data_IF_712742496640
#
_entry.id   IF_712742496640
#
_cell.length_a   1.000
_cell.length_b   1.000
_cell.length_c   1.000
_cell.angle_alpha   90.00
_cell.angle_beta   90.00
_cell.angle_gamma   90.00
#
_symmetry.space_group_name_H-M   'P 1'
#
loop_
_entity.id
_entity.type
_entity.pdbx_description
1 polymer ?
#
# COMPACT_ATOMS: atom_id res chain seq x y z
N UNK A 1 -20.18 -36.27 25.49
CA UNK A 1 -21.55 -37.78 24.97
C UNK A 1 -22.10 -37.29 23.66
N UNK A 2 -22.20 -35.58 23.59
CA UNK A 2 -22.90 -35.49 22.16
C UNK A 2 -21.81 -36.15 21.00
N UNK A 3 -20.24 -35.96 20.99
CA UNK A 3 -19.09 -36.39 20.36
C UNK A 3 -19.38 -37.66 20.01
N UNK A 4 -19.49 -38.24 21.22
CA UNK A 4 -19.66 -40.12 21.22
C UNK A 4 -21.15 -40.35 20.38
N UNK A 5 -21.84 -40.05 20.60
CA UNK A 5 -23.10 -40.48 20.13
C UNK A 5 -23.13 -40.22 18.37
N UNK A 6 -22.92 -39.12 17.88
CA UNK A 6 -22.55 -38.77 16.73
C UNK A 6 -21.25 -39.95 15.84
N UNK A 7 -20.27 -40.01 16.72
CA UNK A 7 -19.05 -40.78 16.22
C UNK A 7 -19.68 -42.57 15.97
N UNK A 8 -20.81 -43.21 16.56
CA UNK A 8 -21.50 -44.18 16.73
C UNK A 8 -22.28 -44.25 15.62
N UNK A 9 -23.20 -43.18 15.60
CA UNK A 9 -24.16 -43.00 14.25
C UNK A 9 -23.10 -43.19 12.49
N UNK A 10 -22.03 -42.47 12.65
CA UNK A 10 -21.16 -42.18 11.33
C UNK A 10 -20.56 -43.34 11.02
N UNK A 11 -19.95 -43.92 11.90
CA UNK A 11 -19.13 -45.47 11.87
C UNK A 11 -17.39 -44.72 11.33
N UNK A 12 -17.23 -43.11 11.65
CA UNK A 12 -16.07 -42.72 11.04
C UNK A 12 -15.86 -41.54 11.71
N UNK A 13 -14.70 -40.65 11.42
CA UNK A 13 -14.26 -39.55 12.02
C UNK A 13 -15.31 -37.99 12.09
N UNK A 14 -15.83 -37.40 13.19
CA UNK A 14 -16.83 -36.55 12.99
C UNK A 14 -16.27 -35.32 12.22
N UNK A 15 -16.68 -35.19 11.19
CA UNK A 15 -16.66 -34.01 10.19
C UNK A 15 -18.27 -33.97 9.84
N UNK A 16 -17.71 -32.20 9.50
CA UNK A 16 -18.82 -31.36 8.77
C UNK A 16 -18.55 -30.31 7.83
N UNK A 17 -18.88 -29.86 6.47
CA UNK A 17 -18.98 -28.91 5.67
C UNK A 17 -20.07 -28.09 5.45
N UNK A 18 -19.66 -27.44 5.30
CA UNK A 18 -20.98 -25.93 5.06
C UNK A 18 -20.19 -25.16 3.76
N UNK A 19 -20.94 -24.86 2.90
CA UNK A 19 -20.98 -23.52 1.74
C UNK A 19 -22.03 -22.24 2.41
N UNK A 20 -21.17 -20.91 2.32
CA UNK A 20 -21.52 -19.71 2.48
C UNK A 20 -21.66 -18.92 0.97
N UNK A 21 -22.11 -18.36 0.53
CA UNK A 21 -22.48 -17.52 -0.13
C UNK A 21 -22.88 -16.31 0.24
N UNK A 22 -21.58 -15.07 0.83
CA UNK A 22 -22.10 -13.67 1.00
C UNK A 22 -22.47 -12.80 0.37
N UNK A 23 -23.55 -12.26 0.76
CA UNK A 23 -24.99 -11.24 0.37
C UNK A 23 -24.08 -10.17 0.17
N UNK A 24 -24.16 -9.76 -1.30
CA UNK A 24 -23.47 -8.19 -1.27
C UNK A 24 -22.22 -7.62 -0.73
N UNK A 25 -21.51 -6.45 -1.19
CA UNK A 25 -20.17 -5.80 -1.26
C UNK A 25 -19.67 -4.98 0.20
N UNK A 26 -18.51 -5.43 0.88
CA UNK A 26 -18.38 -4.76 1.82
C UNK A 26 -16.98 -4.06 1.45
N UNK A 27 -17.57 -2.51 0.88
CA UNK A 27 -16.16 -2.02 0.36
C UNK A 27 -15.04 -1.56 1.71
N UNK A 28 -13.67 -1.75 1.69
CA UNK A 28 -12.81 -1.46 1.87
C UNK A 28 -12.62 0.32 2.03
N UNK A 29 -12.50 1.06 3.17
CA UNK A 29 -11.83 2.26 3.17
C UNK A 29 -10.67 2.56 3.62
N UNK A 30 -9.98 3.17 3.17
CA UNK A 30 -8.02 3.79 4.02
C UNK A 30 -8.04 5.26 3.57
N UNK A 31 -7.24 5.57 4.95
CA UNK A 31 -6.76 6.99 4.91
C UNK A 31 -5.57 7.11 5.19
N UNK A 32 -4.67 7.57 4.42
CA UNK A 32 -3.05 7.45 4.86
C UNK A 32 -2.30 9.29 4.95
N UNK A 33 -1.72 8.91 5.43
CA UNK A 33 -0.89 10.44 5.87
C UNK A 33 0.97 10.10 5.72
N UNK A 34 1.67 11.15 5.41
CA UNK A 34 2.97 10.96 5.66
C UNK A 34 3.49 12.44 5.67
N UNK A 35 4.60 12.00 6.39
CA UNK A 35 5.69 13.44 6.20
C UNK A 35 6.67 12.91 5.51
N UNK A 36 7.21 13.99 4.81
CA UNK A 36 8.13 13.85 4.04
C UNK A 36 9.45 14.96 4.55
N UNK A 37 10.35 14.73 3.74
CA UNK A 37 11.72 15.71 3.32
C UNK A 37 12.15 15.63 2.39
N UNK A 38 12.32 16.59 1.36
CA UNK A 38 12.59 16.77 0.04
C UNK A 38 14.06 17.42 -0.24
N UNK A 39 14.86 17.04 -0.62
CA UNK A 39 15.96 17.13 -1.27
C UNK A 39 16.01 18.40 -2.42
N UNK A 40 16.32 19.93 -2.30
CA UNK A 40 15.82 20.75 -3.63
C UNK A 40 17.30 20.35 -4.49
N UNK A 41 17.97 19.86 -4.04
CA UNK A 41 19.17 20.15 -5.03
C UNK A 41 19.34 18.74 -6.08
N UNK A 42 18.84 17.44 -5.48
CA UNK A 42 18.77 16.10 -5.77
C UNK A 42 17.43 15.60 -6.60
N UNK A 43 15.94 16.45 -5.80
CA UNK A 43 14.84 15.69 -6.24
C UNK A 43 14.46 14.46 -5.02
N UNK A 44 15.51 14.19 -4.14
CA UNK A 44 15.16 13.05 -2.98
C UNK A 44 14.15 13.11 -2.50
N UNK A 45 13.08 12.54 -2.29
CA UNK A 45 12.26 12.19 -1.27
C UNK A 45 12.76 11.17 -0.39
N UNK A 46 12.37 11.94 1.38
CA UNK A 46 12.67 11.22 2.05
C UNK A 46 11.68 11.03 3.39
N UNK A 47 10.55 10.20 2.83
CA UNK A 47 9.53 9.51 4.08
C UNK A 47 9.82 9.43 5.44
N UNK A 48 9.73 10.16 6.29
CA UNK A 48 9.88 10.81 7.71
C UNK A 48 9.10 9.81 8.61
N UNK A 49 8.00 9.91 8.04
CA UNK A 49 7.15 8.88 8.80
C UNK A 49 5.52 8.85 7.72
N UNK A 50 5.09 7.39 8.07
CA UNK A 50 3.74 7.32 7.15
C UNK A 50 3.09 6.48 8.15
N UNK A 51 1.88 7.20 8.18
CA UNK A 51 0.19 6.14 8.94
C UNK A 51 -0.89 5.92 7.93
N UNK A 52 -1.19 4.66 8.12
CA UNK A 52 -2.13 3.25 7.40
C UNK A 52 -3.64 3.73 8.06
N UNK A 53 -4.58 4.10 8.18
CA UNK A 53 -5.71 3.76 8.66
C UNK A 53 -6.65 3.02 7.98
N UNK A 54 -6.80 1.94 8.21
CA UNK A 54 -7.85 0.80 7.00
C UNK A 54 -9.21 0.38 8.16
N UNK A 55 -10.34 0.15 7.22
CA UNK A 55 -11.66 -0.45 7.83
C UNK A 55 -11.17 -1.53 6.96
N UNK A 56 -11.25 -2.63 8.24
CA UNK A 56 -10.50 -3.76 8.35
C UNK A 56 -11.86 -4.86 8.34
N UNK A 57 -13.12 -4.38 8.74
CA UNK A 57 -14.22 -4.86 9.19
C UNK A 57 -14.00 -5.40 10.61
N UNK A 58 -14.02 -6.43 10.49
CA UNK A 58 -13.22 -7.17 12.16
C UNK A 58 -11.95 -7.93 11.89
N UNK A 59 -11.08 -7.37 12.58
CA UNK A 59 -9.51 -8.39 12.23
C UNK A 59 -9.56 -9.51 13.20
N UNK A 60 -9.96 -10.61 12.48
CA UNK A 60 -9.70 -12.34 13.38
C UNK A 60 -7.90 -12.11 13.43
N UNK A 61 -7.06 -12.02 12.93
CA UNK A 61 -5.73 -11.74 12.95
C UNK A 61 -5.21 -10.94 13.08
N UNK A 62 -5.36 -10.11 14.34
CA UNK A 62 -4.49 -8.05 13.91
C UNK A 62 -3.05 -7.82 13.56
N UNK A 63 -2.72 -8.97 13.73
CA UNK A 63 -1.02 -8.67 13.21
C UNK A 63 -0.60 -9.26 11.72
N UNK A 64 -1.33 -10.22 11.37
CA UNK A 64 -1.09 -10.46 9.91
C UNK A 64 -2.14 -9.17 9.34
N UNK A 65 -3.35 -8.63 10.02
CA UNK A 65 -3.75 -7.14 9.01
C UNK A 65 -2.79 -6.46 8.92
N UNK A 66 -2.04 -5.86 10.44
CA UNK A 66 -1.24 -4.89 10.01
C UNK A 66 -0.36 -5.29 8.94
N UNK A 67 0.47 -6.55 9.07
CA UNK A 67 1.17 -6.61 7.91
C UNK A 67 0.86 -6.45 6.52
N UNK A 68 -0.44 -7.15 6.07
CA UNK A 68 -1.07 -6.61 4.70
C UNK A 68 -0.86 -4.93 4.67
N UNK A 69 -1.39 -4.45 5.67
CA UNK A 69 -1.83 -2.61 5.58
C UNK A 69 0.13 -2.31 5.49
N UNK A 70 1.04 -2.77 5.90
CA UNK A 70 3.02 -2.30 5.97
C UNK A 70 2.70 -2.96 4.11
N UNK A 71 2.76 -4.17 4.29
CA UNK A 71 3.06 -4.50 3.10
C UNK A 71 2.81 -3.67 1.99
N UNK A 72 0.77 -3.25 1.67
CA UNK A 72 0.03 -2.85 0.46
C UNK A 72 0.63 -1.38 0.58
N UNK A 73 1.07 -0.72 2.03
CA UNK A 73 1.76 0.75 1.52
C UNK A 73 3.24 0.68 0.65
N UNK A 74 4.26 -0.18 1.45
CA UNK A 74 5.67 -0.29 0.51
C UNK A 74 5.20 -0.41 -0.62
N UNK A 75 4.28 -0.93 -1.61
CA UNK A 75 3.82 -1.12 -3.01
C UNK A 75 3.81 0.70 -3.62
N UNK A 76 2.90 0.63 -2.52
CA UNK A 76 1.98 2.00 -3.28
C UNK A 76 3.44 2.87 -2.74
N UNK A 77 4.36 3.08 -2.28
CA UNK A 77 5.58 3.98 -2.12
C UNK A 77 6.28 3.64 -2.95
N UNK A 78 6.50 2.72 -3.80
CA UNK A 78 7.30 1.80 -4.65
C UNK A 78 6.90 2.93 -5.75
N UNK A 79 5.47 2.50 -5.90
CA UNK A 79 4.32 3.18 -7.05
C UNK A 79 4.60 4.95 -7.20
N UNK A 80 4.81 5.08 -6.25
CA UNK A 80 4.73 6.47 -6.32
C UNK A 80 6.42 7.23 -6.50
N UNK A 81 7.17 6.84 -6.63
CA UNK A 81 8.58 7.24 -6.19
C UNK A 81 9.60 6.42 -7.02
N UNK A 82 9.30 5.46 -7.12
CA UNK A 82 10.48 4.57 -7.89
C UNK A 82 10.59 3.53 -8.82
N UNK A 83 9.40 2.61 -8.61
CA UNK A 83 9.16 1.92 -9.79
C UNK A 83 8.13 2.35 -11.51
N UNK A 84 9.23 2.05 -12.18
CA UNK A 84 8.63 2.61 -13.80
C UNK A 84 8.89 1.10 -14.56
N UNK A 85 8.32 1.25 -15.36
CA UNK A 85 8.90 0.29 -16.64
C UNK A 85 9.52 1.41 -17.63
N UNK A 86 10.67 0.89 -17.90
CA UNK A 86 11.74 1.81 -19.24
C UNK A 86 11.61 1.33 -19.91
N UNK A 87 11.31 1.47 -21.75
CA UNK A 87 11.10 0.92 -22.74
C UNK A 87 11.94 1.61 -23.89
N UNK A 88 12.93 1.31 -24.49
CA UNK A 88 13.43 1.84 -25.55
C UNK A 88 12.41 2.16 -26.68
N UNK A 89 13.11 2.65 -27.40
CA UNK A 89 12.86 2.90 -29.15
C UNK A 89 12.26 1.88 -29.70
N UNK A 90 12.78 0.36 -29.44
CA UNK A 90 12.49 -0.61 -30.34
C UNK A 90 10.97 -1.47 -29.15
N UNK A 91 10.78 -0.46 -28.21
CA UNK A 91 9.77 -1.53 -27.03
C UNK A 91 9.58 -2.36 -26.19
N UNK A 92 11.00 -2.77 -26.05
CA UNK A 92 11.94 -3.86 -25.20
C UNK A 92 12.05 -2.67 -23.77
N UNK A 93 12.20 -3.39 -22.77
CA UNK A 93 11.81 -3.35 -21.29
C UNK A 93 13.36 -3.31 -21.32
N UNK A 94 14.16 -2.59 -20.82
CA UNK A 94 15.45 -2.00 -21.15
C UNK A 94 15.30 -2.73 -19.17
N UNK A 95 15.14 -2.24 -17.94
CA UNK A 95 14.82 -2.60 -16.83
C UNK A 95 14.20 -3.99 -15.99
N UNK A 96 14.21 -4.80 -17.58
CA UNK A 96 13.49 -6.13 -16.75
C UNK A 96 14.32 -6.71 -15.27
N UNK A 97 15.32 -6.75 -14.73
CA UNK A 97 15.62 -7.43 -13.33
C UNK A 97 16.04 -6.55 -12.12
N UNK A 98 15.84 -7.60 -11.38
CA UNK A 98 15.90 -6.77 -9.45
C UNK A 98 17.10 -5.96 -9.71
N UNK A 99 17.87 -5.63 -10.71
CA UNK A 99 19.24 -4.61 -10.22
C UNK A 99 18.50 -3.08 -11.02
N UNK A 100 17.79 -3.60 -11.84
CA UNK A 100 17.14 -2.03 -12.06
C UNK A 100 15.75 -1.71 -12.31
N UNK A 101 14.73 -2.51 -12.10
CA UNK A 101 13.37 -2.28 -11.68
C UNK A 101 13.37 -1.99 -9.62
N UNK A 102 13.61 -0.93 -9.47
CA UNK A 102 13.71 -0.26 -8.20
C UNK A 102 12.66 -0.55 -7.30
N UNK A 103 12.51 -1.94 -6.81
CA UNK A 103 11.46 -1.80 -5.44
C UNK A 103 11.92 -1.58 -4.33
N UNK A 104 11.10 -0.69 -3.43
CA UNK A 104 11.72 -0.16 -1.92
C UNK A 104 12.42 -1.50 -0.95
N UNK A 105 13.74 -1.05 -0.94
CA UNK A 105 14.48 -1.85 0.12
C UNK A 105 13.51 -1.22 1.72
N UNK A 106 14.17 -1.80 2.19
CA UNK A 106 13.80 -1.89 4.08
C UNK A 106 14.18 -0.38 4.09
N UNK A 107 15.32 0.06 4.06
CA UNK A 107 16.43 1.41 4.54
C UNK A 107 15.63 2.34 3.65
N UNK A 108 14.58 2.52 2.78
CA UNK A 108 14.18 3.41 2.20
C UNK A 108 12.59 3.99 2.56
N UNK A 109 12.21 2.90 3.58
CA UNK A 109 10.92 3.43 4.06
C UNK A 109 10.73 3.59 5.65
N UNK A 110 10.15 4.25 6.04
CA UNK A 110 10.16 4.02 7.78
C UNK A 110 9.17 2.59 8.59
N UNK A 111 9.06 2.48 9.60
CA UNK A 111 8.37 1.90 10.06
C UNK A 111 6.79 2.70 9.60
N UNK A 112 6.09 1.94 9.21
CA UNK A 112 4.64 2.18 8.70
C UNK A 112 3.38 1.86 9.96
N UNK A 113 2.97 2.77 10.33
CA UNK A 113 2.00 2.52 11.42
C UNK A 113 0.77 2.42 11.44
N UNK A 114 0.11 1.02 10.97
CA UNK A 114 -1.01 0.39 10.86
C UNK A 114 -2.15 1.18 11.94
N UNK A 115 -3.29 1.33 11.78
CA UNK A 115 -4.24 1.70 12.38
C UNK A 115 -5.61 0.79 11.90
N UNK A 116 -6.17 0.20 12.76
CA UNK A 116 -6.93 -0.97 12.62
C UNK A 116 -8.51 -0.62 12.65
N UNK A 117 -9.37 0.00 11.68
CA UNK A 117 -10.45 0.49 12.51
C UNK A 117 -11.90 -0.13 12.01
N UNK A 118 -12.18 -1.23 12.68
CA UNK A 118 -12.85 -2.02 12.79
C UNK A 118 -14.62 -1.87 12.63
N UNK A 119 -15.11 -1.48 11.55
CA UNK A 119 -16.59 -1.55 11.27
C UNK A 119 -17.14 -2.88 10.68
N UNK A 120 -17.90 -3.79 11.52
CA UNK A 120 -18.21 -5.28 10.81
C UNK A 120 -18.94 -5.09 9.37
N UNK A 121 -18.42 -6.04 8.69
CA UNK A 121 -19.81 -6.13 7.65
C UNK A 121 -20.66 -7.04 7.97
N UNK A 122 -22.07 -6.69 7.97
CA UNK A 122 -23.24 -7.57 8.53
C UNK A 122 -23.53 -8.74 7.54
N UNK A 123 -22.98 -8.24 6.22
CA UNK A 123 -23.16 -9.67 5.02
C UNK A 123 -22.13 -10.33 5.02
N UNK A 124 -21.17 -10.37 6.03
CA UNK A 124 -19.95 -11.75 5.45
C UNK A 124 -20.03 -12.25 6.80
N UNK A 125 -19.62 -13.58 6.73
CA UNK A 125 -19.39 -14.40 8.28
C UNK A 125 -18.00 -13.61 8.66
N UNK A 126 -17.92 -13.66 10.18
CA UNK A 126 -17.21 -13.09 11.33
C UNK A 126 -17.19 -11.05 10.98
N UNK A 127 -17.87 -10.68 10.15
CA UNK A 127 -18.14 -9.39 9.61
C UNK A 127 -16.74 -8.85 9.21
N UNK A 128 -15.90 -9.86 8.96
CA UNK A 128 -14.60 -9.59 7.98
C UNK A 128 -14.70 -8.48 6.46
N UNK A 129 -13.80 -7.56 6.23
CA UNK A 129 -13.62 -7.58 4.99
C UNK A 129 -11.70 -7.55 4.20
N UNK A 130 -12.24 -7.58 2.91
CA UNK A 130 -10.91 -7.02 2.32
C UNK A 130 -9.72 -6.41 3.09
N UNK A 131 -8.99 -6.81 3.23
CA UNK A 131 -7.61 -6.27 3.47
C UNK A 131 -6.14 -5.72 2.43
N UNK A 132 -6.26 -6.91 1.09
CA UNK A 132 -5.20 -6.63 1.17
C UNK A 132 -4.82 -6.17 -0.66
N UNK A 133 -5.86 -5.22 -0.90
CA UNK A 133 -4.98 -4.07 -2.06
C UNK A 133 -5.62 -2.69 -1.42
N UNK A 134 -6.49 -2.48 -0.09
CA UNK A 134 -7.01 -1.20 -0.59
C UNK A 134 -5.77 -0.22 0.22
N UNK A 135 -4.57 -0.56 0.63
CA UNK A 135 -3.62 0.27 0.97
C UNK A 135 -2.17 0.55 -0.08
N UNK A 136 -3.05 -0.38 -0.90
CA UNK A 136 -1.94 0.25 -2.34
C UNK A 136 -2.26 1.52 -2.73
N UNK A 137 -3.30 2.18 -3.14
CA UNK A 137 -4.07 3.02 -4.30
C UNK A 137 -3.41 4.61 -2.61
N UNK A 138 -3.58 4.56 -2.02
CA UNK A 138 -4.04 5.87 -1.01
C UNK A 138 -2.36 6.96 -0.58
N UNK A 139 -1.11 5.73 -1.29
CA UNK A 139 0.58 6.17 -0.79
C UNK A 139 0.47 7.40 -2.18
N UNK A 140 0.31 6.79 -3.18
CA UNK A 140 0.70 7.63 -4.42
C UNK A 140 -0.14 9.37 -3.88
N UNK A 141 -0.99 9.24 -3.64
CA UNK A 141 -1.65 10.91 -3.25
C UNK A 141 -1.16 11.45 -1.53
N UNK A 142 -0.84 10.70 -0.85
CA UNK A 142 -0.51 11.16 0.56
C UNK A 142 0.87 11.45 0.14
N UNK A 143 2.27 11.03 -0.40
CA UNK A 143 3.41 11.40 -1.22
C UNK A 143 3.10 12.63 -1.62
N UNK A 144 1.61 12.62 -2.63
CA UNK A 144 2.31 13.45 -4.06
C UNK A 144 1.50 14.79 -3.12
N UNK A 145 0.56 14.87 -2.28
CA UNK A 145 0.18 15.92 -1.42
C UNK A 145 1.44 16.39 -0.62
N UNK A 146 1.91 15.62 0.45
CA UNK A 146 2.83 15.74 1.06
C UNK A 146 4.38 16.41 0.52
N UNK A 147 4.69 16.00 -0.81
CA UNK A 147 5.86 16.75 -1.80
C UNK A 147 5.33 18.11 -1.98
N UNK A 148 3.67 18.47 -2.44
CA UNK A 148 3.33 19.61 -2.36
C UNK A 148 3.15 20.86 -1.56
N UNK A 149 3.23 20.23 -0.14
CA UNK A 149 2.63 20.83 0.82
C UNK A 149 4.33 21.18 1.39
N UNK A 150 5.66 20.44 1.26
CA UNK A 150 6.84 20.70 1.24
C UNK A 150 7.48 21.86 0.28
N UNK A 151 7.46 21.40 -0.69
CA UNK A 151 7.66 22.79 -1.39
C UNK A 151 7.22 23.29 -2.69
N UNK A 152 6.16 23.25 -2.57
CA UNK A 152 5.01 24.09 -3.63
C UNK A 152 4.53 23.56 -4.79
N UNK A 153 5.27 22.22 -5.27
CA UNK A 153 4.78 21.69 -6.79
C UNK A 153 4.08 20.69 -6.55
N UNK A 154 3.16 20.65 -7.50
CA UNK A 154 2.32 19.49 -7.31
C UNK A 154 2.53 18.54 -8.86
N UNK A 155 3.33 17.18 -8.17
CA UNK A 155 3.46 16.28 -9.21
C UNK A 155 2.42 15.79 -9.89
N UNK A 156 2.17 15.90 -11.14
CA UNK A 156 0.84 14.58 -11.35
C UNK A 156 1.23 13.62 -12.50
N UNK A 157 2.50 13.57 -12.23
CA UNK A 157 2.54 12.01 -13.38
C UNK A 157 3.70 10.67 -12.10
N UNK A 158 3.70 9.91 -12.10
CA UNK A 158 4.50 8.36 -11.28
C UNK A 158 5.31 7.76 -12.21
N UNK A 159 6.46 7.58 -11.76
CA UNK A 159 6.94 7.51 -10.21
C UNK A 159 7.23 9.33 -10.12
N UNK A 160 7.13 9.89 -8.99
CA UNK A 160 7.66 10.76 -8.75
C UNK A 160 9.35 10.89 -8.55
N UNK A 161 9.75 10.51 -9.10
CA UNK A 161 11.16 10.12 -9.14
C UNK A 161 12.43 11.12 -9.37
N UNK A 162 13.59 11.29 -8.16
CA UNK A 162 14.37 12.05 -7.85
C UNK A 162 14.60 13.13 -9.23
N UNK A 163 14.91 12.74 -10.27
CA UNK A 163 14.83 13.43 -11.91
C UNK A 163 13.92 14.30 -11.94
N UNK A 164 12.21 13.91 -12.07
CA UNK A 164 11.20 14.29 -12.45
C UNK A 164 10.89 15.23 -11.41
N UNK A 165 11.15 15.31 -10.35
CA UNK A 165 10.89 15.88 -8.98
C UNK A 165 11.99 17.35 -9.05
N UNK A 166 13.42 17.02 -9.34
CA UNK A 166 14.21 18.41 -9.58
C UNK A 166 13.83 18.75 -10.81
N UNK A 167 13.43 18.14 -11.78
CA UNK A 167 13.19 19.09 -12.68
C UNK A 167 11.98 19.89 -12.56
N UNK A 168 11.04 19.46 -12.09
CA UNK A 168 9.83 20.12 -11.72
C UNK A 168 10.14 20.98 -10.63
N UNK A 169 11.11 21.10 -9.87
CA UNK A 169 11.88 22.10 -8.89
C UNK A 169 12.50 23.42 -9.80
N UNK A 170 13.79 22.53 -10.63
CA UNK A 170 14.11 23.82 -11.43
C UNK A 170 13.24 24.29 -12.71
N UNK A 171 12.17 23.72 -12.98
CA UNK A 171 11.06 24.80 -13.68
C UNK A 171 10.42 25.84 -13.06
N UNK A 172 10.40 25.55 -11.96
CA UNK A 172 9.65 26.60 -10.39
C UNK A 172 10.55 27.41 -9.98
N UNK A 173 11.47 27.46 -10.42
CA UNK A 173 12.87 28.31 -9.84
C UNK A 173 13.20 28.04 -8.18
N UNK A 174 12.79 26.85 -7.72
CA UNK A 174 13.02 26.27 -6.18
C UNK A 174 14.59 25.50 -6.76
N UNK A 175 15.17 25.06 -7.60
CA UNK A 175 16.55 24.54 -7.48
C UNK A 175 17.23 25.17 -8.58
N UNK A 176 18.77 25.05 -7.77
CA UNK A 176 19.40 25.84 -9.34
C UNK A 176 19.69 24.96 -10.59
N UNK A 177 19.45 25.24 -11.26
CA UNK A 177 19.57 24.74 -13.21
C UNK A 177 21.39 24.62 -12.70
N UNK A 178 21.26 22.82 -13.04
CA UNK A 178 22.95 22.60 -13.42
C UNK A 178 22.95 22.99 -14.25
N UNK A 179 24.64 23.92 -14.12
CA UNK A 179 25.44 24.63 -15.49
C UNK A 179 26.33 23.55 -16.12
#
# INVERSE_FOLDING_TARGET
KALAAMKAQTGGPIGASASVNAGGVGPGFSSQFCDVEVDPDTGKVTILRFVAAQDVGRAIHPSYVEGQIQGGVVQGIGWALNEEYIYNAEGKLDNAGFLDYRVPVASDVPMIEALLVEVPNPGHPYGVKGVGEVNICPPMAAIANAIENAVGVRMQELPMSPPRLLAALEAHGLADAAD
#
